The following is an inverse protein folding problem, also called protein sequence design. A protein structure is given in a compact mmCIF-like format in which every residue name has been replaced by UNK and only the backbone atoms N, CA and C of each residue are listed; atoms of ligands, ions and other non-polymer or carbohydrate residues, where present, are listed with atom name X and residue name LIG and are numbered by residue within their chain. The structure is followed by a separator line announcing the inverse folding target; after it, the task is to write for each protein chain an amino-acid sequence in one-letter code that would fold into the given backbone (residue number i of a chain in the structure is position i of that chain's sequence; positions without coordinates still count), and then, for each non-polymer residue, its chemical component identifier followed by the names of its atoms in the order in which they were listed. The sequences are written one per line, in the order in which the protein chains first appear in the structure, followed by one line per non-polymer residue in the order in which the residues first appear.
data_IF_829982534666
#
_entry.id   IF_829982534666
#
_cell.length_a   1.000
_cell.length_b   1.000
_cell.length_c   1.000
_cell.angle_alpha   90.00
_cell.angle_beta   90.00
_cell.angle_gamma   90.00
#
_symmetry.space_group_name_H-M   'P 1'
#
loop_
_entity.id
_entity.type
_entity.pdbx_description
1 polymer ?
#
# COMPACT_ATOMS: atom_id res chain seq x y z
N UNK A 1 -14.99 -52.10 0.71
CA UNK A 1 -15.43 -50.98 1.83
C UNK A 1 -14.29 -49.96 2.20
N UNK A 2 -13.62 -50.40 3.57
CA UNK A 2 -12.52 -49.87 4.25
C UNK A 2 -11.42 -49.61 3.72
N UNK A 3 -11.07 -49.93 1.98
CA UNK A 3 -9.83 -49.67 1.93
C UNK A 3 -10.30 -48.34 0.67
N UNK A 4 -11.26 -48.00 0.47
CA UNK A 4 -11.97 -47.44 -0.98
C UNK A 4 -12.07 -45.83 0.11
N UNK A 5 -12.41 -45.90 1.35
CA UNK A 5 -12.73 -44.89 2.21
C UNK A 5 -11.26 -44.21 3.05
N UNK A 6 -10.63 -45.28 2.73
CA UNK A 6 -9.01 -44.60 3.54
C UNK A 6 -8.06 -43.82 2.22
N UNK A 7 -8.79 -44.26 1.00
CA UNK A 7 -8.04 -43.64 -0.36
C UNK A 7 -8.85 -42.04 -0.42
N UNK A 8 -10.26 -42.31 -0.31
CA UNK A 8 -11.02 -41.22 -0.27
C UNK A 8 -10.74 -40.06 0.90
N UNK A 9 -10.56 -40.66 1.66
CA UNK A 9 -10.07 -39.82 2.69
C UNK A 9 -8.75 -38.96 2.41
N UNK A 10 -7.54 -40.03 1.59
CA UNK A 10 -6.67 -39.18 1.55
C UNK A 10 -6.34 -38.30 0.75
N UNK A 11 -7.22 -38.80 -0.71
CA UNK A 11 -7.38 -37.35 -1.60
C UNK A 11 -8.03 -36.48 -1.19
N UNK A 12 -9.03 -36.46 -0.04
CA UNK A 12 -9.61 -35.39 0.41
C UNK A 12 -8.45 -34.30 1.29
N UNK A 13 -7.27 -34.91 1.64
CA UNK A 13 -6.49 -34.27 2.32
C UNK A 13 -5.67 -33.24 1.59
N UNK A 14 -5.24 -33.64 0.35
CA UNK A 14 -4.64 -32.95 -0.82
C UNK A 14 -5.01 -31.55 -0.89
N UNK A 15 -6.17 -31.24 -0.59
CA UNK A 15 -7.19 -30.12 -1.64
C UNK A 15 -6.47 -28.35 -0.61
N UNK A 16 -6.48 -29.07 0.12
CA UNK A 16 -6.41 -27.66 1.42
C UNK A 16 -4.73 -26.60 1.66
N UNK A 17 -4.01 -26.95 0.30
CA UNK A 17 -2.82 -26.47 0.59
C UNK A 17 -2.71 -25.18 -0.48
N UNK A 18 -3.64 -24.15 -0.67
CA UNK A 18 -3.58 -22.89 -1.20
C UNK A 18 -3.24 -21.54 -0.09
N UNK A 19 -2.66 -22.15 1.07
CA UNK A 19 -1.84 -20.67 1.67
C UNK A 19 -0.42 -20.47 1.29
N UNK A 20 0.08 -21.02 0.42
CA UNK A 20 1.62 -20.13 -0.28
C UNK A 20 1.50 -19.71 -1.24
N UNK A 21 1.04 -18.07 -0.94
CA UNK A 21 1.06 -16.98 -1.86
C UNK A 21 2.48 -16.48 -1.46
N UNK A 22 3.44 -16.14 -2.27
CA UNK A 22 4.80 -15.45 -1.81
C UNK A 22 4.90 -13.98 -1.27
N UNK A 23 3.40 -13.63 -2.52
CA UNK A 23 3.45 -12.25 -2.53
C UNK A 23 2.34 -12.03 -1.77
N UNK A 24 2.41 -11.34 -0.46
CA UNK A 24 1.03 -11.31 0.21
C UNK A 24 0.72 -9.95 0.38
N UNK A 25 -0.46 -9.25 0.13
CA UNK A 25 -1.19 -8.09 0.54
C UNK A 25 -0.38 -6.99 0.93
N UNK A 26 -0.29 -5.44 0.59
CA UNK A 26 0.06 -4.69 2.10
C UNK A 26 -1.37 -4.13 2.36
N UNK A 27 -1.02 -4.02 3.65
CA UNK A 27 -2.11 -2.90 4.41
C UNK A 27 -1.77 -1.73 4.69
N UNK A 28 -2.57 -1.19 4.28
CA UNK A 28 -2.58 0.58 4.86
C UNK A 28 -2.98 0.85 6.13
N UNK A 29 -2.68 1.71 7.23
CA UNK A 29 -3.30 1.94 8.46
C UNK A 29 -3.01 3.74 8.63
N UNK A 30 -4.17 4.34 8.18
CA UNK A 30 -4.30 6.02 8.56
C UNK A 30 -3.58 6.65 10.17
N UNK A 31 -2.61 7.48 9.79
CA UNK A 31 -2.06 7.88 10.90
C UNK A 31 -2.41 9.63 10.82
N UNK A 32 -2.44 9.91 12.28
CA UNK A 32 -2.29 11.53 12.44
C UNK A 32 -2.16 12.53 11.72
N UNK A 33 -0.37 12.06 10.55
CA UNK A 33 0.59 12.49 10.14
C UNK A 33 0.77 11.87 9.24
N UNK A 34 -0.41 11.09 8.33
CA UNK A 34 -0.22 10.34 7.06
C UNK A 34 -0.63 8.72 6.98
N UNK A 35 -0.01 7.91 6.27
CA UNK A 35 0.08 6.70 6.52
C UNK A 35 1.10 5.52 6.87
N UNK A 36 0.85 4.33 7.26
CA UNK A 36 1.63 3.59 7.89
C UNK A 36 1.69 1.73 6.90
N UNK A 37 2.28 0.98 5.96
CA UNK A 37 2.18 -0.18 5.42
C UNK A 37 2.40 -0.60 6.21
N UNK A 38 1.48 -1.72 6.49
CA UNK A 38 1.79 -3.65 7.10
C UNK A 38 1.83 -4.28 5.78
N UNK A 39 2.99 -5.56 5.78
CA UNK A 39 2.72 -6.89 5.33
C UNK A 39 2.81 -7.61 6.48
N UNK A 40 1.63 -8.53 6.49
CA UNK A 40 1.85 -9.61 7.54
C UNK A 40 1.89 -9.09 8.90
N UNK A 41 1.25 -7.88 8.97
CA UNK A 41 1.17 -7.43 10.48
C UNK A 41 2.81 -6.55 10.81
N UNK A 42 3.66 -6.73 10.16
CA UNK A 42 4.93 -6.50 10.10
C UNK A 42 4.83 -4.98 10.50
N UNK A 43 5.14 -3.81 10.12
CA UNK A 43 5.35 -2.68 9.92
C UNK A 43 6.84 -2.16 8.64
N UNK A 44 6.80 -2.10 7.72
CA UNK A 44 7.07 -1.75 6.24
C UNK A 44 8.14 -0.48 6.56
N UNK A 45 9.34 -0.33 6.47
CA UNK A 45 10.00 0.49 5.97
C UNK A 45 10.25 0.91 4.75
N UNK A 46 10.42 2.44 4.15
CA UNK A 46 10.69 3.04 2.47
C UNK A 46 11.36 2.12 1.65
N UNK A 47 12.49 1.64 2.34
CA UNK A 47 13.73 0.54 1.64
C UNK A 47 12.95 -1.22 1.22
N UNK A 48 11.75 -1.18 2.25
CA UNK A 48 11.49 -2.58 1.85
C UNK A 48 10.10 -2.32 0.90
N UNK A 49 9.41 -1.41 0.89
CA UNK A 49 8.24 -1.11 0.13
C UNK A 49 8.76 -0.52 -1.52
N UNK A 50 10.15 0.19 -1.59
CA UNK A 50 10.46 0.41 -2.52
C UNK A 50 11.21 -1.35 -3.28
N UNK A 51 11.69 -2.03 -2.53
CA UNK A 51 12.11 -3.12 -2.81
C UNK A 51 10.97 -3.64 -3.77
N UNK A 52 10.31 -3.85 -2.44
CA UNK A 52 8.28 -4.37 -2.68
C UNK A 52 8.08 -4.32 -3.76
N UNK A 53 7.49 -2.98 -4.13
CA UNK A 53 7.73 -2.14 -5.35
C UNK A 53 8.22 -2.39 -6.54
N UNK A 54 9.43 -2.80 -6.70
CA UNK A 54 9.91 -2.82 -7.66
C UNK A 54 9.88 -3.86 -8.14
N UNK A 55 8.90 -4.67 -8.17
CA UNK A 55 8.26 -6.31 -9.26
C UNK A 55 6.98 -5.56 -9.52
N UNK A 56 6.70 -4.37 -9.60
CA UNK A 56 5.56 -3.88 -10.31
C UNK A 56 5.93 -2.48 -11.05
N UNK A 57 6.10 -2.03 -12.19
CA UNK A 57 6.78 -0.50 -12.52
C UNK A 57 5.51 0.74 -12.41
N UNK A 58 4.40 -0.13 -12.41
CA UNK A 58 3.29 0.88 -12.10
C UNK A 58 3.25 1.78 -10.63
N UNK A 59 3.52 0.65 -9.58
CA UNK A 59 3.12 0.83 -8.14
C UNK A 59 4.54 1.11 -7.89
N UNK A 60 5.87 1.15 -8.24
CA UNK A 60 7.32 1.68 -7.90
C UNK A 60 7.66 3.16 -8.75
N UNK A 61 6.96 3.57 -9.57
CA UNK A 61 6.95 4.88 -10.21
C UNK A 61 5.97 5.59 -9.29
N UNK A 62 4.45 5.19 -9.46
CA UNK A 62 3.67 5.93 -8.28
C UNK A 62 4.28 5.91 -6.85
N UNK A 63 4.89 4.78 -6.20
CA UNK A 63 5.57 5.61 -4.96
C UNK A 63 7.15 6.22 -4.73
N UNK A 64 7.77 6.62 -5.97
CA UNK A 64 8.83 7.15 -6.24
C UNK A 64 8.17 8.40 -6.30
N UNK A 65 6.77 8.46 -7.06
CA UNK A 65 6.23 10.02 -7.35
C UNK A 65 5.58 10.43 -5.66
N UNK A 66 5.32 9.87 -5.04
CA UNK A 66 5.04 10.28 -3.49
C UNK A 66 6.09 10.66 -3.06
N UNK A 67 7.01 9.51 -2.99
CA UNK A 67 8.25 10.05 -1.97
C UNK A 67 8.92 11.17 -2.47
N UNK A 68 9.24 12.02 -3.35
CA UNK A 68 9.73 12.94 -3.80
C UNK A 68 8.74 14.10 -3.27
N UNK A 69 7.57 14.07 -3.68
CA UNK A 69 6.27 14.89 -3.43
C UNK A 69 6.67 15.40 -2.27
N UNK A 70 6.54 14.01 -0.96
CA UNK A 70 6.52 13.95 0.65
C UNK A 70 7.80 14.56 1.01
N UNK A 71 9.17 14.69 0.14
CA UNK A 71 10.20 15.56 0.41
C UNK A 71 10.16 16.68 0.24
N UNK A 72 9.38 16.88 -0.75
CA UNK A 72 8.59 19.07 -0.81
C UNK A 72 8.04 19.31 0.17
N UNK A 73 6.89 18.51 0.50
CA UNK A 73 6.16 18.69 1.35
C UNK A 73 6.72 19.05 3.12
N UNK A 74 7.78 18.02 3.29
CA UNK A 74 8.75 18.08 4.17
C UNK A 74 9.46 19.66 4.28
N UNK A 75 10.12 19.78 3.79
CA UNK A 75 10.79 21.15 3.57
C UNK A 75 10.13 22.55 3.78
N UNK A 76 8.80 22.38 3.07
CA UNK A 76 7.70 23.13 3.20
C UNK A 76 7.41 23.44 5.30
N UNK A 77 7.16 22.08 5.12
CA UNK A 77 6.40 22.16 6.80
C UNK A 77 7.40 22.15 7.83
N UNK A 78 8.84 21.95 7.74
CA UNK A 78 9.75 21.78 8.30
C UNK A 78 10.40 23.33 8.24
N UNK A 79 10.09 24.21 7.18
CA UNK A 79 10.55 25.59 7.10
C UNK A 79 9.49 26.72 7.99
N UNK A 80 8.14 26.18 7.69
CA UNK A 80 6.74 26.47 8.25
C UNK A 80 6.68 26.45 9.90
N UNK A 81 7.10 25.75 10.35
CA UNK A 81 6.80 25.01 11.63
C UNK A 81 7.97 25.61 12.43
N UNK A 82 9.35 26.06 11.90
CA UNK A 82 10.78 26.27 12.29
C UNK A 82 10.04 28.26 12.26
N UNK A 83 9.64 28.76 11.08
CA UNK A 83 9.46 29.96 11.73
C UNK A 83 8.49 30.57 12.66
N UNK A 84 7.10 29.67 12.25
CA UNK A 84 6.29 29.86 14.00
C UNK A 84 6.74 29.61 15.11
N UNK A 85 7.77 28.00 15.72
CA UNK A 85 8.11 28.09 16.49
C UNK A 85 9.03 29.07 16.73
N UNK A 86 10.01 29.07 16.09
CA UNK A 86 10.83 29.99 16.34
C UNK A 86 10.37 31.55 16.75
N UNK A 87 9.19 32.34 16.38
CA UNK A 87 8.57 33.35 16.74
C UNK A 87 8.56 33.11 18.00
N UNK A 88 7.60 32.03 18.20
CA UNK A 88 7.14 32.07 19.49
C UNK A 88 8.00 31.68 20.72
N UNK A 89 9.00 31.12 20.37
CA UNK A 89 10.58 30.82 20.97
C UNK A 89 11.01 32.58 21.45
N UNK A 90 11.22 33.38 20.13
CA UNK A 90 11.80 34.79 20.41
C UNK A 90 10.99 35.87 21.64
N UNK A 91 9.36 35.11 21.29
CA UNK A 91 8.37 36.03 21.93
C UNK A 91 8.32 36.17 24.05
N UNK A 92 8.90 34.63 23.77
CA UNK A 92 8.72 33.98 25.26
C UNK A 92 10.51 34.19 25.88
N UNK A 93 11.43 34.93 25.12
CA UNK A 93 12.92 35.19 25.72
C UNK A 93 13.14 36.96 25.74
N UNK A 94 12.83 37.08 24.67
CA UNK A 94 13.41 38.70 24.54
C UNK A 94 12.28 39.76 25.05
N UNK A 95 11.33 39.06 25.57
CA UNK A 95 10.10 40.02 26.03
C UNK A 95 9.21 40.95 24.91
N UNK A 96 9.68 41.01 23.86
CA UNK A 96 9.51 41.38 22.87
C UNK A 96 8.09 40.47 22.03
N UNK A 97 7.18 41.15 21.61
CA UNK A 97 5.77 40.54 21.08
C UNK A 97 6.37 39.56 20.16
N UNK A 98 4.87 38.55 19.46
CA UNK A 98 5.47 37.60 18.51
C UNK A 98 5.66 38.47 16.97
N UNK A 99 7.09 38.02 16.26
CA UNK A 99 7.37 37.90 14.61
C UNK A 99 6.24 37.59 14.11
N UNK A 100 5.11 38.62 13.79
CA UNK A 100 4.22 37.85 12.68
C UNK A 100 4.19 38.22 11.60
N UNK A 101 5.11 38.76 11.02
CA UNK A 101 5.88 38.72 9.89
C UNK A 101 6.59 37.04 9.38
N UNK A 102 7.08 36.75 10.25
CA UNK A 102 7.83 35.10 10.24
C UNK A 102 7.02 34.37 10.70
N UNK A 103 5.78 34.56 11.23
CA UNK A 103 4.00 33.43 11.40
C UNK A 103 3.63 33.09 10.29
N UNK A 104 3.65 34.83 10.01
CA UNK A 104 2.98 34.76 8.45
C UNK A 104 3.71 34.09 7.00
N UNK A 105 5.13 33.86 7.12
CA UNK A 105 5.72 33.24 5.80
C UNK A 105 5.26 31.72 6.21
N UNK A 106 5.40 31.80 7.52
CA UNK A 106 5.39 29.96 7.98
C UNK A 106 4.05 29.09 7.68
N UNK A 107 2.84 30.40 8.13
CA UNK A 107 1.96 29.64 7.60
C UNK A 107 1.14 29.73 6.24
N UNK A 108 2.05 30.63 5.32
CA UNK A 108 2.02 29.90 3.76
C UNK A 108 2.70 29.02 3.27
N UNK A 109 3.81 28.89 4.31
CA UNK A 109 4.47 27.40 3.94
C UNK A 109 3.65 26.50 4.41
N UNK A 110 2.96 26.44 5.05
CA UNK A 110 2.36 25.17 5.65
C UNK A 110 1.03 25.23 4.85
N UNK A 111 0.59 26.09 4.80
CA UNK A 111 -0.80 26.44 3.41
C UNK A 111 -0.57 25.79 2.03
N UNK A 112 0.45 25.77 1.88
CA UNK A 112 1.22 25.03 0.61
C UNK A 112 1.35 23.89 0.22
N UNK A 113 1.98 23.39 1.95
CA UNK A 113 2.12 21.83 2.15
C UNK A 113 1.03 20.95 2.02
N UNK A 114 -0.01 21.63 2.70
CA UNK A 114 -1.01 21.05 2.99
C UNK A 114 -2.03 19.95 1.64
N UNK A 115 -1.99 20.18 0.53
CA UNK A 115 -2.60 20.22 -0.84
C UNK A 115 -1.34 19.53 -0.96
N UNK A 116 -0.34 19.63 -1.36
CA UNK A 116 1.02 18.73 -1.76
C UNK A 116 1.02 17.71 -0.96
N UNK A 117 1.05 17.37 0.35
CA UNK A 117 1.03 16.62 1.28
C UNK A 117 -0.40 15.78 1.12
N UNK A 118 -1.96 15.76 0.69
CA UNK A 118 -2.78 15.32 0.59
C UNK A 118 -2.63 14.27 -1.18
N UNK A 119 -1.80 15.28 -2.02
CA UNK A 119 -1.33 15.28 -3.84
C UNK A 119 -0.30 13.77 -3.26
N UNK A 120 1.12 13.84 -2.19
CA UNK A 120 1.69 12.78 -1.92
C UNK A 120 0.99 11.64 -1.16
N UNK A 121 0.50 11.47 -0.70
CA UNK A 121 -0.57 10.17 0.29
C UNK A 121 -1.48 9.46 -0.61
N UNK A 122 -2.16 10.37 -1.34
CA UNK A 122 -3.32 10.01 -2.79
C UNK A 122 -2.00 8.72 -3.58
N UNK A 123 -0.95 9.33 -4.20
CA UNK A 123 0.05 8.67 -4.91
C UNK A 123 0.59 7.23 -4.68
N UNK A 124 0.60 7.11 -3.17
CA UNK A 124 1.32 6.15 -2.16
C UNK A 124 -0.02 5.70 -1.89
N UNK A 125 -1.04 5.37 -1.76
CA UNK A 125 -2.40 4.49 -1.84
C UNK A 125 -2.06 3.82 -3.11
N UNK A 126 -2.20 4.73 -4.39
CA UNK A 126 -2.41 4.17 -5.36
C UNK A 126 -1.34 3.01 -5.72
N UNK A 127 -0.47 3.70 -5.38
CA UNK A 127 0.65 2.69 -5.32
C UNK A 127 0.47 1.17 -5.08
N UNK A 128 -0.21 1.38 -3.51
CA UNK A 128 -0.44 0.52 -2.82
C UNK A 128 -1.36 -0.92 -3.43
N UNK A 129 -2.29 -0.27 -4.04
CA UNK A 129 -3.48 -0.97 -4.95
C UNK A 129 -3.04 -1.07 -6.13
N UNK A 130 -1.99 -0.57 -6.76
CA UNK A 130 -1.22 -1.32 -7.85
C UNK A 130 -0.39 -2.49 -7.56
N UNK A 131 0.31 -2.32 -6.49
CA UNK A 131 1.06 -4.04 -6.01
C UNK A 131 -0.20 -5.12 -6.05
N UNK A 132 -0.61 -4.87 -5.10
CA UNK A 132 -1.92 -5.70 -4.39
C UNK A 132 -2.85 -5.99 -5.73
N UNK A 133 -3.46 -4.98 -6.67
CA UNK A 133 -3.95 -5.95 -7.84
C UNK A 133 -2.97 -6.59 -8.73
N UNK A 134 -1.63 -6.54 -8.33
CA UNK A 134 -0.73 -7.21 -9.15
C UNK A 134 -0.57 -8.57 -8.91
N UNK A 135 -0.80 -8.96 -7.50
CA UNK A 135 -0.77 -9.70 -6.45
C UNK A 135 -2.16 -10.68 -6.63
N UNK A 136 -3.43 -10.20 -6.93
CA UNK A 136 -4.63 -10.81 -7.52
C UNK A 136 -3.79 -11.12 -9.22
N UNK A 137 -3.52 -12.77 -8.88
CA UNK A 137 -3.59 -13.56 -10.15
C UNK A 137 -5.19 -13.23 -10.45
N UNK A 138 -5.28 -12.84 -12.19
CA UNK A 138 -6.15 -13.11 -12.72
C UNK A 138 -6.37 -14.43 -12.94
N UNK A 139 -6.83 -15.26 -12.24
CA UNK A 139 -7.25 -16.63 -12.16
C UNK A 139 -7.29 -17.25 -13.41
N UNK A 140 -6.67 -18.16 -14.14
CA UNK A 140 -6.57 -18.65 -15.30
C UNK A 140 -8.14 -19.41 -15.15
N UNK A 141 -9.04 -19.87 -14.53
CA UNK A 141 -10.16 -20.38 -13.88
C UNK A 141 -11.16 -19.23 -14.24
N UNK A 142 -10.96 -17.84 -13.57
CA UNK A 142 -11.96 -16.93 -13.76
C UNK A 142 -12.24 -16.64 -14.91
N UNK A 143 -11.64 -17.27 -16.12
CA UNK A 143 -11.88 -16.92 -17.68
C UNK A 143 -12.46 -18.25 -18.51
N UNK A 144 -11.94 -19.40 -17.79
CA UNK A 144 -12.04 -20.66 -17.99
C UNK A 144 -12.67 -21.44 -17.31
N UNK A 145 -14.45 -21.61 -18.36
CA UNK A 145 -15.71 -22.42 -17.27
C UNK A 145 -14.87 -24.19 -17.76
N UNK A 146 -14.83 -24.57 -16.63
CA UNK A 146 -14.49 -25.90 -16.73
C UNK A 146 -15.47 -26.95 -16.37
N UNK A 147 -16.06 -27.47 -17.91
CA UNK A 147 -17.47 -28.41 -17.49
C UNK A 147 -16.83 -30.29 -17.58
N UNK A 148 -17.21 -30.36 -16.46
CA UNK A 148 -17.24 -32.05 -16.46
C UNK A 148 -18.21 -32.72 -16.96
N UNK A 149 -18.70 -33.23 -18.37
CA UNK A 149 -19.41 -33.85 -19.09
C UNK A 149 -19.24 -35.44 -19.09
N UNK A 150 -20.56 -35.99 -18.84
CA UNK A 150 -20.69 -37.61 -18.87
C UNK A 150 -21.68 -37.80 -20.03
N UNK A 151 -20.84 -38.69 -21.15
CA UNK A 151 -21.29 -38.94 -22.17
C UNK A 151 -20.87 -40.49 -22.46
N UNK A 152 -22.39 -41.16 -22.15
CA UNK A 152 -22.38 -42.52 -22.07
C UNK A 152 -21.48 -43.11 -20.96
N UNK A 153 -20.55 -44.73 -21.08
CA UNK A 153 -19.13 -44.78 -20.08
C UNK A 153 -18.13 -43.79 -20.20
N UNK A 154 -17.77 -42.79 -20.88
CA UNK A 154 -16.92 -41.63 -20.69
C UNK A 154 -16.96 -40.39 -20.03
N UNK A 155 -16.13 -40.46 -19.52
CA UNK A 155 -15.95 -39.40 -18.03
C UNK A 155 -14.89 -37.74 -19.63
N UNK A 156 -15.41 -37.03 -19.50
CA UNK A 156 -14.74 -36.00 -20.84
C UNK A 156 -14.81 -34.40 -19.97
N UNK A 157 -13.83 -33.83 -19.46
CA UNK A 157 -13.59 -32.83 -19.36
C UNK A 157 -13.68 -31.42 -20.98
N UNK A 158 -14.29 -30.52 -20.59
CA UNK A 158 -14.25 -29.71 -21.44
C UNK A 158 -13.81 -28.14 -21.08
N UNK A 159 -13.32 -27.93 -21.47
CA UNK A 159 -12.46 -26.51 -21.21
C UNK A 159 -12.93 -25.55 -22.05
N UNK A 160 -13.87 -24.75 -21.92
CA UNK A 160 -13.84 -23.32 -22.92
C UNK A 160 -13.43 -21.87 -22.44
N UNK A 161 -12.60 -21.19 -23.49
CA UNK A 161 -11.40 -20.24 -22.84
C UNK A 161 -11.99 -18.90 -23.77
#
# INVERSE_FOLDING_TARGET
MKKFLTIALLLIAYTTTFAQNPNKPISVQEKFAGYALYQDGKLLNTKQIDELMATNQEAHKLFKSSKNTNIVTTIFSYTGGFAIGYSLGYALTSGDGLMLELIGIGAVCIAIAIPISKSAQKKGLAAVDAYNQGLEKKSFLEKTEVYLQTSGNNLALSINF
#
